data_IF_975904093784
#
_entry.id   IF_975904093784
#
_cell.length_a   1.000
_cell.length_b   1.000
_cell.length_c   1.000
_cell.angle_alpha   90.00
_cell.angle_beta   90.00
_cell.angle_gamma   90.00
#
_symmetry.space_group_name_H-M   'P 1'
#
loop_
_entity.id
_entity.type
_entity.pdbx_description
1 polymer ?
#
# COMPACT_ATOMS: atom_id res chain seq x y z
N UNK A 1 -15.76 22.45 32.94
CA UNK A 1 -16.14 22.56 31.47
C UNK A 1 -15.28 22.67 30.38
N UNK A 2 -14.78 21.39 29.81
CA UNK A 2 -14.73 21.38 28.32
C UNK A 2 -13.82 19.57 28.55
N UNK A 3 -14.32 18.56 27.84
CA UNK A 3 -14.01 17.27 27.67
C UNK A 3 -12.92 16.76 27.71
N UNK A 4 -12.85 15.45 27.58
CA UNK A 4 -11.53 14.54 27.41
C UNK A 4 -11.08 14.43 26.49
N UNK A 5 -10.18 14.13 25.77
CA UNK A 5 -9.23 13.73 24.70
C UNK A 5 -9.30 12.27 24.57
N UNK A 6 -10.46 11.54 23.57
CA UNK A 6 -10.80 10.15 23.07
C UNK A 6 -9.79 9.81 22.42
N UNK A 7 -9.18 8.93 22.79
CA UNK A 7 -7.85 8.13 22.07
C UNK A 7 -8.81 6.81 21.84
N UNK A 8 -9.23 6.32 21.00
CA UNK A 8 -9.59 4.92 20.07
C UNK A 8 -8.62 4.26 19.88
N UNK A 9 -8.17 3.42 20.32
CA UNK A 9 -7.25 2.21 19.61
C UNK A 9 -7.94 0.85 20.04
N UNK A 10 -8.06 -0.31 19.28
CA UNK A 10 -8.57 -1.41 18.99
C UNK A 10 -9.92 -1.78 18.68
N UNK A 11 -9.86 -2.81 17.98
CA UNK A 11 -9.28 -4.60 17.64
C UNK A 11 -9.52 -4.51 16.13
N UNK A 12 -8.69 -5.46 15.75
CA UNK A 12 -8.93 -6.58 14.86
C UNK A 12 -10.68 -7.34 14.72
N UNK A 13 -11.00 -7.47 14.14
CA UNK A 13 -11.63 -8.86 13.46
C UNK A 13 -11.45 -9.44 12.23
N UNK A 14 -11.33 -10.90 12.47
CA UNK A 14 -10.89 -12.07 11.45
C UNK A 14 -12.59 -12.14 10.96
N UNK A 15 -12.90 -12.80 10.20
CA UNK A 15 -13.84 -13.78 9.28
C UNK A 15 -15.17 -13.32 9.67
N UNK A 16 -16.10 -13.30 8.89
CA UNK A 16 -17.44 -13.85 8.88
C UNK A 16 -18.95 -13.55 9.10
N UNK A 17 -19.39 -12.45 8.76
CA UNK A 17 -20.86 -12.34 8.27
C UNK A 17 -21.35 -11.17 7.33
N UNK A 18 -21.22 -11.61 5.75
CA UNK A 18 -21.87 -10.76 4.70
C UNK A 18 -22.88 -9.78 4.76
N UNK A 19 -23.11 -8.94 6.16
CA UNK A 19 -23.96 -7.86 5.97
C UNK A 19 -23.77 -6.75 5.25
N UNK A 20 -24.33 -6.86 4.55
CA UNK A 20 -24.43 -5.53 3.49
C UNK A 20 -24.17 -4.06 3.94
N UNK A 21 -23.98 -3.67 4.63
CA UNK A 21 -24.09 -2.42 5.13
C UNK A 21 -23.35 -1.81 4.06
N UNK A 22 -23.84 -0.76 3.80
CA UNK A 22 -23.06 0.65 2.68
C UNK A 22 -22.65 1.50 3.27
N UNK A 23 -21.21 1.03 3.08
CA UNK A 23 -20.14 1.93 4.37
C UNK A 23 -20.15 2.66 3.35
N UNK A 24 -20.37 3.72 3.06
CA UNK A 24 -20.33 4.74 2.76
C UNK A 24 -18.84 5.01 2.85
N UNK A 25 -17.88 4.77 2.18
CA UNK A 25 -16.60 5.40 2.46
C UNK A 25 -16.78 7.31 2.17
N UNK A 26 -16.15 8.08 2.57
CA UNK A 26 -16.39 9.48 2.11
C UNK A 26 -15.63 9.12 1.07
N UNK A 27 -16.19 9.71 -0.06
CA UNK A 27 -15.63 9.81 -1.61
C UNK A 27 -14.66 10.65 -1.74
N UNK A 28 -13.93 11.20 -0.82
CA UNK A 28 -12.90 11.77 -0.93
C UNK A 28 -12.05 11.29 -0.47
N UNK A 29 -11.74 9.46 0.62
CA UNK A 29 -10.52 8.54 0.75
C UNK A 29 -10.02 8.59 -0.41
N UNK A 30 -8.34 9.27 0.17
CA UNK A 30 -7.21 8.93 0.14
C UNK A 30 -6.99 7.65 -1.19
N UNK A 31 -6.95 7.43 -2.30
CA UNK A 31 -6.14 6.05 -2.83
C UNK A 31 -4.91 5.56 -2.97
N UNK A 32 -4.47 3.96 -2.36
CA UNK A 32 -2.97 4.21 -2.87
C UNK A 32 -3.24 2.87 -3.94
N UNK A 33 -2.55 2.85 -5.12
CA UNK A 33 -2.21 2.26 -6.04
C UNK A 33 -0.97 1.81 -6.30
N UNK A 34 -0.56 0.46 -6.24
CA UNK A 34 0.89 -0.12 -6.99
C UNK A 34 0.85 -0.77 -8.66
N UNK A 35 1.61 -0.13 -8.76
CA UNK A 35 1.52 -0.25 -10.81
C UNK A 35 3.24 -0.55 -10.54
N UNK A 36 3.06 -1.78 -11.53
CA UNK A 36 4.39 -2.01 -11.60
C UNK A 36 4.51 -2.33 -13.60
N UNK A 37 5.37 -1.60 -14.77
CA UNK A 37 5.38 -2.21 -16.42
C UNK A 37 5.35 -3.37 -16.32
N UNK A 38 5.71 -4.08 -15.61
CA UNK A 38 6.36 -5.76 -15.92
C UNK A 38 5.11 -6.38 -15.23
N UNK A 39 4.33 -6.37 -14.67
CA UNK A 39 2.72 -7.07 -14.42
C UNK A 39 1.78 -7.67 -15.40
N UNK A 40 2.72 -7.53 -16.34
CA UNK A 40 1.88 -8.05 -17.35
C UNK A 40 0.69 -9.01 -17.08
N UNK A 41 -0.21 -10.02 -16.93
CA UNK A 41 -0.69 -10.90 -16.73
C UNK A 41 0.23 -12.49 -17.65
N UNK A 42 0.94 -12.38 -18.12
CA UNK A 42 1.27 -13.35 -18.87
C UNK A 42 2.66 -13.33 -18.79
N UNK A 43 3.18 -12.46 -17.94
CA UNK A 43 4.47 -12.86 -16.91
C UNK A 43 4.66 -12.37 -15.65
N UNK A 44 4.00 -13.71 -15.21
CA UNK A 44 3.63 -13.99 -13.64
C UNK A 44 5.50 -13.50 -13.07
N UNK A 45 5.33 -12.57 -12.05
CA UNK A 45 6.37 -11.93 -11.71
C UNK A 45 7.59 -12.86 -11.66
N UNK A 46 8.38 -13.16 -12.31
CA UNK A 46 9.73 -13.75 -12.27
C UNK A 46 11.03 -14.01 -11.66
N UNK A 47 11.14 -14.32 -10.51
CA UNK A 47 12.60 -14.94 -9.51
C UNK A 47 13.45 -14.07 -10.38
N UNK A 48 14.74 -13.15 -10.46
CA UNK A 48 15.55 -13.20 -11.02
C UNK A 48 16.16 -11.73 -12.12
N UNK A 49 14.69 -11.12 -12.38
CA UNK A 49 14.46 -10.39 -13.41
C UNK A 49 14.13 -8.53 -12.39
N UNK A 50 14.27 -7.61 -12.75
CA UNK A 50 14.46 -6.19 -12.13
C UNK A 50 13.05 -6.03 -12.10
N UNK A 51 12.26 -5.62 -11.31
CA UNK A 51 11.03 -4.99 -10.84
C UNK A 51 11.03 -4.08 -10.06
N UNK A 52 10.28 -3.14 -11.44
CA UNK A 52 10.33 -1.33 -10.89
C UNK A 52 8.24 -1.52 -10.48
N UNK A 53 8.31 -1.13 -8.80
CA UNK A 53 7.11 -1.13 -7.98
C UNK A 53 6.72 0.56 -7.79
N UNK A 54 5.61 1.37 -9.03
CA UNK A 54 5.76 2.86 -8.59
C UNK A 54 4.56 2.56 -7.08
N UNK A 55 4.48 3.75 -6.40
CA UNK A 55 3.29 3.99 -5.39
C UNK A 55 2.76 5.22 -6.00
N UNK A 56 0.80 4.96 -6.34
CA UNK A 56 0.25 6.11 -7.50
C UNK A 56 -0.37 6.54 -6.33
N UNK A 57 -0.62 7.27 -6.07
CA UNK A 57 -1.75 8.24 -5.09
C UNK A 57 -2.76 9.60 -5.56
N UNK A 58 -3.96 9.02 -5.57
CA UNK A 58 -5.24 9.31 -6.13
C UNK A 58 -6.34 10.01 -5.09
N UNK A 59 -6.44 11.40 -4.73
CA UNK A 59 -7.16 12.21 -5.01
C UNK A 59 -6.96 12.72 -3.34
N UNK A 60 -5.51 13.11 -3.58
CA UNK A 60 -4.99 14.04 -2.60
C UNK A 60 -5.11 15.03 -2.71
N UNK A 61 -5.18 16.13 -1.82
CA UNK A 61 -5.46 17.91 -1.74
C UNK A 61 -4.26 18.20 -2.28
N UNK A 62 -3.00 17.83 -2.35
CA UNK A 62 -1.86 18.13 -2.31
C UNK A 62 -0.69 17.36 -2.15
N UNK A 63 0.54 18.04 -1.61
CA UNK A 63 1.51 17.28 -0.90
C UNK A 63 1.35 15.86 -0.18
N UNK A 64 1.62 14.57 -0.55
CA UNK A 64 1.31 13.60 0.22
C UNK A 64 2.91 12.79 0.18
N UNK A 65 2.71 12.21 1.46
CA UNK A 65 4.43 11.74 2.22
C UNK A 65 3.93 10.40 2.12
N UNK A 66 4.70 9.55 1.35
CA UNK A 66 4.44 8.00 1.35
C UNK A 66 5.51 7.06 2.50
N UNK A 67 5.56 6.46 3.17
CA UNK A 67 6.31 5.76 4.05
C UNK A 67 6.37 4.20 3.67
N UNK A 68 7.36 3.60 3.47
CA UNK A 68 6.99 2.23 3.27
C UNK A 68 7.20 1.59 5.09
N UNK A 69 6.09 0.68 5.36
CA UNK A 69 5.80 -0.22 6.82
C UNK A 69 6.30 -1.55 6.56
N UNK A 70 6.39 -2.03 5.36
CA UNK A 70 6.97 -3.40 4.88
C UNK A 70 7.32 -3.90 3.71
N UNK A 71 8.65 -3.83 3.46
CA UNK A 71 9.51 -3.79 2.06
C UNK A 71 10.29 -5.27 2.05
N UNK A 72 10.25 -6.20 1.27
CA UNK A 72 10.83 -7.20 0.73
C UNK A 72 12.58 -7.14 0.82
N UNK A 73 13.41 -7.56 1.32
CA UNK A 73 14.28 -7.71 1.83
C UNK A 73 15.21 -7.50 0.20
N UNK A 74 14.84 -7.79 -0.50
CA UNK A 74 15.44 -7.71 -2.37
C UNK A 74 14.95 -5.95 -2.93
N UNK A 75 14.35 -5.60 -1.91
CA UNK A 75 13.66 -4.10 -2.59
C UNK A 75 14.28 -2.79 -1.89
N UNK A 76 14.70 -1.89 -2.59
CA UNK A 76 15.05 -0.33 -2.24
C UNK A 76 13.95 0.67 -2.26
N UNK A 77 13.40 1.37 -1.85
CA UNK A 77 12.49 2.33 -1.43
C UNK A 77 13.13 4.00 -2.17
N UNK A 78 12.81 4.27 -3.76
CA UNK A 78 13.41 5.34 -3.89
C UNK A 78 12.59 6.91 -3.00
N UNK A 79 12.40 7.37 -1.95
CA UNK A 79 11.35 8.33 -1.90
C UNK A 79 10.98 9.82 -2.79
N UNK A 80 11.62 9.66 -3.75
CA UNK A 80 11.83 11.15 -4.73
C UNK A 80 10.83 10.68 -5.99
N UNK A 81 11.36 9.22 -6.42
CA UNK A 81 10.71 8.96 -7.19
C UNK A 81 8.70 7.68 -6.70
N UNK A 82 8.94 7.78 -5.65
CA UNK A 82 8.19 6.70 -5.13
C UNK A 82 7.83 5.76 -5.57
N UNK A 83 9.09 5.24 -6.05
CA UNK A 83 9.57 3.46 -6.58
C UNK A 83 10.17 2.82 -5.58
N UNK A 84 9.89 1.80 -5.85
CA UNK A 84 10.34 0.11 -5.12
C UNK A 84 11.01 -0.37 -6.07
N UNK A 85 12.59 -0.62 -6.50
CA UNK A 85 13.20 -1.22 -7.51
C UNK A 85 13.77 -2.63 -6.69
N UNK A 86 14.04 -3.61 -7.20
CA UNK A 86 14.29 -4.80 -6.96
C UNK A 86 14.55 -6.20 -7.54
N UNK A 87 15.49 -7.21 -7.11
CA UNK A 87 15.06 -8.09 -8.01
C UNK A 87 14.35 -9.81 -7.07
N UNK A 88 13.35 -10.26 -7.97
CA UNK A 88 12.80 -10.87 -7.07
C UNK A 88 13.39 -11.83 -6.50
N UNK A 89 12.71 -12.85 -5.39
CA UNK A 89 13.04 -13.97 -4.85
C UNK A 89 12.10 -14.62 -4.79
N UNK A 90 12.49 -16.03 -5.42
CA UNK A 90 10.88 -16.89 -5.07
C UNK A 90 10.02 -16.51 -3.38
N UNK A 91 8.64 -17.06 -3.71
CA UNK A 91 8.12 -17.27 -2.02
C UNK A 91 7.28 -15.95 -2.10
N UNK A 92 6.70 -15.92 -0.86
CA UNK A 92 5.45 -15.05 -1.21
C UNK A 92 6.40 -13.70 -0.35
N UNK A 93 6.10 -12.39 -0.92
CA UNK A 93 6.12 -11.17 -0.26
C UNK A 93 5.21 -10.20 -0.21
N UNK A 94 5.53 -9.44 1.20
CA UNK A 94 4.63 -8.25 1.53
C UNK A 94 5.41 -7.38 1.07
N UNK A 95 4.61 -6.09 0.37
CA UNK A 95 5.11 -4.61 0.23
C UNK A 95 3.61 -3.70 0.74
N UNK A 96 4.04 -2.88 2.02
CA UNK A 96 2.98 -2.35 2.25
C UNK A 96 3.52 -0.37 2.81
N UNK A 97 2.89 -0.01 2.29
CA UNK A 97 3.22 1.84 2.91
C UNK A 97 1.97 1.96 3.60
N UNK A 98 2.39 3.03 4.14
CA UNK A 98 1.29 4.49 4.57
C UNK A 98 1.54 5.82 3.94
N UNK A 99 0.75 6.23 3.89
CA UNK A 99 0.43 7.57 2.87
C UNK A 99 -0.52 8.60 4.07
N UNK A 100 0.37 10.23 3.90
CA UNK A 100 -0.43 11.42 4.47
C UNK A 100 -0.39 11.57 3.65
N UNK A 101 -1.82 12.49 3.82
CA UNK A 101 -2.09 13.93 2.77
C UNK A 101 -1.92 14.70 3.79
N UNK A 102 -0.74 16.07 3.22
CA UNK A 102 -0.10 17.06 4.17
C UNK A 102 -1.19 18.17 4.21
N UNK A 103 -2.49 18.36 3.12
CA UNK A 103 -3.27 18.84 3.09
C UNK A 103 -4.25 18.90 4.49
N UNK A 104 -4.68 17.85 4.44
CA UNK A 104 -5.92 17.30 5.13
C UNK A 104 -5.89 16.44 6.65
N UNK A 105 -4.13 16.18 6.25
CA UNK A 105 -3.81 14.96 7.17
C UNK A 105 -4.22 13.95 7.44
N UNK A 106 -4.96 13.61 6.27
CA UNK A 106 -5.96 12.27 5.93
C UNK A 106 -4.77 11.25 5.88
N UNK A 107 -4.47 10.39 5.91
CA UNK A 107 -3.95 8.57 6.10
C UNK A 107 -4.54 7.52 5.88
N UNK A 108 -4.21 6.83 4.81
CA UNK A 108 -4.11 5.34 4.32
C UNK A 108 -3.19 4.61 4.15
N UNK A 109 -3.59 3.32 3.41
CA UNK A 109 -2.52 2.00 3.88
C UNK A 109 -2.58 1.79 2.86
N UNK A 110 -1.48 0.98 1.87
CA UNK A 110 -1.59 0.32 1.05
C UNK A 110 -0.81 -0.77 1.30
N UNK A 111 -1.59 -2.62 0.66
CA UNK A 111 -0.53 -3.73 0.94
C UNK A 111 -0.59 -4.21 -0.74
N UNK A 112 0.75 -4.37 -0.90
CA UNK A 112 0.63 -5.52 -2.11
C UNK A 112 1.13 -6.94 -1.82
N UNK A 113 0.63 -7.93 -2.02
CA UNK A 113 1.59 -9.24 -1.90
C UNK A 113 1.69 -9.49 -3.15
N UNK A 114 2.55 -10.69 -2.82
CA UNK A 114 3.48 -10.56 -4.54
C UNK A 114 3.78 -12.48 -4.25
N UNK A 115 3.07 -13.13 -5.05
CA UNK A 115 3.67 -14.84 -4.94
C UNK A 115 4.83 -14.51 -6.37
N UNK A 116 5.83 -15.04 -6.08
CA UNK A 116 7.01 -14.89 -7.20
C UNK A 116 7.33 -16.23 -7.12
N UNK A 117 7.26 -17.02 -8.28
CA UNK A 117 7.47 -18.80 -8.94
C UNK A 117 8.86 -18.97 -9.26
N UNK A 118 9.19 -19.77 -8.16
CA UNK A 118 10.60 -20.61 -8.65
C UNK A 118 10.63 -21.41 -9.89
N UNK A 119 10.87 -20.45 -11.23
CA UNK A 119 11.13 -21.50 -12.44
C UNK A 119 11.49 -22.76 -13.02
#
# INVERSE_FOLDING_TARGET
MKSSIAAAVLATSIAGSASTETFKFPTYALKVEFTSPDTSPVDRLKAGQPLTVSVVVSRSTGAVKVVPTSTPDWMTYDPKTREFTGVPVPGQHELAVSVTDAGTGQQTSGVLTMNIESR
#
